data_IF_116283661462
#
_entry.id   IF_116283661462
#
_cell.length_a   1.000
_cell.length_b   1.000
_cell.length_c   1.000
_cell.angle_alpha   90.00
_cell.angle_beta   90.00
_cell.angle_gamma   90.00
#
_symmetry.space_group_name_H-M   'P 1'
#
loop_
_entity.id
_entity.type
_entity.pdbx_description
1 polymer ?
#
# COMPACT_ATOMS: atom_id res chain seq x y z
N UNK A 1 -31.08 12.95 15.91
CA UNK A 1 -31.20 11.81 14.87
C UNK A 1 -29.51 12.34 14.09
N UNK A 2 -28.21 11.53 14.15
CA UNK A 2 -27.29 12.07 13.79
C UNK A 2 -27.06 11.34 12.52
N UNK A 3 -27.05 12.60 11.48
CA UNK A 3 -27.29 12.05 10.14
C UNK A 3 -25.30 12.71 9.71
N UNK A 4 -24.46 11.19 9.83
CA UNK A 4 -23.32 10.56 9.13
C UNK A 4 -23.31 11.75 7.88
N UNK A 5 -22.76 12.66 7.74
CA UNK A 5 -22.58 13.35 6.57
C UNK A 5 -20.37 13.43 6.19
N UNK A 6 -19.95 12.03 6.28
CA UNK A 6 -19.11 11.91 6.33
C UNK A 6 -18.84 11.74 5.16
N UNK A 7 -17.60 11.33 3.85
CA UNK A 7 -17.43 11.14 2.79
C UNK A 7 -17.02 10.00 3.08
N UNK A 8 -17.60 9.04 2.36
CA UNK A 8 -17.21 7.44 2.45
C UNK A 8 -15.66 7.24 1.51
N UNK A 9 -15.02 8.21 1.18
CA UNK A 9 -13.94 7.96 0.52
C UNK A 9 -12.90 8.61 0.82
N UNK A 10 -11.50 8.40 0.96
CA UNK A 10 -10.35 9.39 0.60
C UNK A 10 -10.53 9.99 -0.92
N UNK A 11 -10.01 10.89 -0.63
CA UNK A 11 -9.61 11.81 -2.16
C UNK A 11 -8.35 11.80 -2.31
N UNK A 12 -8.16 11.35 -3.86
CA UNK A 12 -6.90 10.94 -4.62
C UNK A 12 -7.14 12.38 -5.69
N UNK A 13 -5.96 11.88 -6.00
CA UNK A 13 -5.67 13.38 -7.10
C UNK A 13 -4.35 12.49 -8.75
N UNK A 14 -5.25 12.37 -9.51
CA UNK A 14 -4.68 10.99 -10.24
C UNK A 14 -4.69 12.15 -11.93
N UNK A 15 -3.55 12.50 -12.68
CA UNK A 15 -4.40 13.12 -13.46
C UNK A 15 -4.85 14.17 -13.95
N UNK A 16 -4.09 15.25 -12.61
CA UNK A 16 -5.32 16.45 -12.77
C UNK A 16 -6.80 16.12 -12.41
N UNK A 17 -7.12 15.01 -12.22
CA UNK A 17 -8.60 14.62 -11.73
C UNK A 17 -8.57 13.85 -10.15
N UNK A 18 -9.65 14.75 -9.60
CA UNK A 18 -10.13 13.66 -8.39
C UNK A 18 -10.76 12.76 -8.44
N UNK A 19 -9.93 11.72 -7.50
CA UNK A 19 -11.01 10.18 -7.46
C UNK A 19 -11.12 10.52 -6.09
N UNK A 20 -12.22 9.81 -5.98
CA UNK A 20 -12.79 8.88 -4.30
C UNK A 20 -12.48 7.40 -4.52
N UNK A 21 -11.25 7.38 -3.37
CA UNK A 21 -11.08 5.91 -3.09
C UNK A 21 -12.04 5.79 -2.59
N UNK A 22 -12.84 4.18 -2.74
CA UNK A 22 -14.02 3.79 -1.45
C UNK A 22 -13.37 3.12 -0.26
N UNK A 23 -14.28 3.21 0.58
CA UNK A 23 -13.29 2.15 2.12
C UNK A 23 -13.55 0.95 1.50
N UNK A 24 -12.88 0.53 2.18
CA UNK A 24 -12.15 -1.09 2.09
C UNK A 24 -13.59 -2.14 2.64
N UNK A 25 -13.57 -3.18 2.20
CA UNK A 25 -14.45 -4.26 2.29
C UNK A 25 -13.98 -5.46 2.67
N UNK A 26 -14.18 -5.94 3.28
CA UNK A 26 -14.26 -7.20 4.61
C UNK A 26 -12.79 -7.66 4.30
N UNK A 27 -12.36 -8.39 3.01
CA UNK A 27 -11.30 -9.45 2.80
C UNK A 27 -9.92 -8.54 2.55
N UNK A 28 -10.41 -7.12 2.06
CA UNK A 28 -9.37 -5.61 1.74
C UNK A 28 -9.15 -5.35 3.84
N UNK A 29 -9.79 -5.24 4.53
CA UNK A 29 -9.87 -4.71 5.82
C UNK A 29 -8.88 -5.99 6.31
N UNK A 30 -9.35 -7.26 6.53
CA UNK A 30 -8.28 -8.60 7.38
C UNK A 30 -7.18 -8.39 6.61
N UNK A 31 -6.48 -7.93 5.57
CA UNK A 31 -4.95 -7.72 4.97
C UNK A 31 -4.64 -6.69 5.34
N UNK A 32 -5.39 -5.96 5.21
CA UNK A 32 -4.89 -4.21 5.89
C UNK A 32 -3.91 -4.28 7.44
N UNK A 33 -5.31 -4.86 8.18
CA UNK A 33 -4.80 -5.07 9.75
C UNK A 33 -3.98 -5.86 9.57
N UNK A 34 -3.57 -7.45 9.20
CA UNK A 34 -2.78 -7.99 9.52
C UNK A 34 -1.33 -7.24 8.76
N UNK A 35 -0.96 -6.42 7.77
CA UNK A 35 0.02 -6.14 7.46
C UNK A 35 0.39 -5.07 8.31
N UNK A 36 -0.47 -3.85 9.05
CA UNK A 36 0.17 -2.99 10.29
C UNK A 36 0.23 -3.86 10.95
N UNK A 37 -0.27 -5.24 11.78
CA UNK A 37 0.28 -5.46 12.63
C UNK A 37 1.60 -6.28 12.67
N UNK A 38 1.67 -7.17 11.11
CA UNK A 38 3.25 -7.79 11.00
C UNK A 38 4.12 -6.23 10.89
N UNK A 39 3.73 -5.48 10.48
CA UNK A 39 4.89 -4.33 10.19
C UNK A 39 5.32 -3.70 11.30
N UNK A 40 4.32 -3.19 12.14
CA UNK A 40 4.85 -2.80 13.01
C UNK A 40 5.44 -3.75 14.27
N UNK A 41 5.48 -4.87 14.28
CA UNK A 41 5.88 -6.32 14.80
C UNK A 41 7.62 -6.26 14.19
N UNK A 42 7.78 -6.49 13.03
CA UNK A 42 9.13 -6.70 12.35
C UNK A 42 9.63 -5.43 12.11
N UNK A 43 9.56 -4.32 11.61
CA UNK A 43 10.14 -3.26 10.86
C UNK A 43 11.11 -2.67 12.30
N UNK A 44 12.29 -2.54 11.54
CA UNK A 44 12.79 -1.76 12.80
C UNK A 44 12.64 -0.56 12.99
N UNK A 45 12.97 -0.01 14.22
CA UNK A 45 12.69 0.95 15.08
C UNK A 45 12.38 2.37 14.45
N UNK A 46 13.48 2.56 13.09
CA UNK A 46 13.49 3.93 12.78
C UNK A 46 12.38 3.95 11.75
N UNK A 47 11.68 2.92 11.32
CA UNK A 47 10.66 2.99 10.39
C UNK A 47 9.17 3.05 10.79
N UNK A 48 7.98 3.18 9.95
CA UNK A 48 6.86 3.29 11.23
C UNK A 48 6.14 2.39 9.38
N UNK A 49 5.07 2.35 10.06
CA UNK A 49 4.08 1.94 9.00
C UNK A 49 2.96 2.84 9.11
N UNK A 50 2.01 2.83 8.24
CA UNK A 50 0.86 4.04 8.09
C UNK A 50 -0.32 3.57 7.53
N UNK A 51 -1.43 3.48 7.73
CA UNK A 51 -2.55 3.47 6.67
C UNK A 51 -3.23 4.63 5.91
N UNK A 52 -3.75 4.34 4.75
CA UNK A 52 -4.27 5.44 4.22
C UNK A 52 -3.67 6.89 4.57
N UNK A 53 -2.49 7.16 4.11
CA UNK A 53 -1.29 7.81 4.03
C UNK A 53 -1.34 8.79 2.72
N UNK A 54 -1.81 10.10 2.73
CA UNK A 54 -1.34 11.13 1.24
C UNK A 54 -0.04 11.01 1.07
N UNK A 55 0.41 10.73 -0.15
CA UNK A 55 1.77 10.22 -0.44
C UNK A 55 1.24 11.65 -1.71
N UNK A 56 2.82 12.10 -2.48
CA UNK A 56 2.93 12.93 -3.24
C UNK A 56 3.92 12.47 -4.17
N UNK A 57 3.14 11.93 -5.32
CA UNK A 57 3.94 11.26 -6.21
C UNK A 57 4.09 12.47 -7.62
N UNK A 58 5.02 13.21 -7.40
CA UNK A 58 4.97 14.13 -9.04
C UNK A 58 3.93 14.85 -8.57
N UNK A 59 3.11 15.21 -9.86
CA UNK A 59 2.01 15.82 -9.69
C UNK A 59 0.84 15.08 -9.38
N UNK A 60 0.83 14.02 -8.60
CA UNK A 60 -0.33 13.34 -8.53
C UNK A 60 -0.30 13.16 -7.12
N UNK A 61 -1.33 12.96 -6.06
CA UNK A 61 -1.36 12.55 -4.57
C UNK A 61 -1.84 11.45 -4.64
N UNK A 62 -1.75 10.61 -4.14
CA UNK A 62 -2.26 8.92 -3.89
C UNK A 62 -2.54 8.50 -2.66
N UNK A 63 -3.43 7.94 -2.24
CA UNK A 63 -3.56 7.66 -1.15
C UNK A 63 -3.38 5.19 -0.58
N UNK A 64 -1.93 5.10 -0.69
CA UNK A 64 -1.93 3.68 -0.99
C UNK A 64 -2.73 3.14 0.41
N UNK A 65 -3.13 2.02 0.47
CA UNK A 65 -3.78 1.59 2.05
C UNK A 65 -2.81 0.93 2.72
N UNK A 66 -1.51 0.60 2.31
CA UNK A 66 -0.48 0.69 3.48
C UNK A 66 1.12 1.11 3.13
N UNK A 67 1.43 2.09 3.85
CA UNK A 67 2.66 2.59 3.58
C UNK A 67 3.66 2.16 4.41
N UNK A 68 5.15 1.81 4.28
CA UNK A 68 6.48 1.90 5.28
C UNK A 68 7.04 2.88 4.77
N UNK A 69 7.35 4.05 6.08
CA UNK A 69 8.40 5.44 5.73
C UNK A 69 9.13 5.69 6.98
N UNK A 70 10.38 6.31 6.51
CA UNK A 70 11.27 6.36 7.48
C UNK A 70 10.67 7.60 9.00
N UNK A 71 10.90 7.28 9.98
CA UNK A 71 10.06 8.28 11.27
C UNK A 71 11.11 9.57 10.89
N UNK A 72 11.76 9.95 9.96
CA UNK A 72 12.31 11.11 9.78
C UNK A 72 11.70 11.68 8.41
N UNK A 73 10.87 10.90 7.66
CA UNK A 73 10.20 11.33 6.45
C UNK A 73 9.64 12.90 7.01
N UNK A 74 9.59 13.97 5.55
CA UNK A 74 9.11 14.72 5.39
C UNK A 74 7.69 14.93 5.18
N UNK A 75 6.95 16.15 5.85
CA UNK A 75 5.43 16.11 5.24
C UNK A 75 5.48 17.80 5.04
N UNK A 76 4.35 18.25 3.86
CA UNK A 76 4.26 19.26 4.29
C UNK A 76 2.50 19.19 3.78
N UNK A 77 1.45 20.24 4.61
CA UNK A 77 0.40 20.37 4.62
C UNK A 77 -0.43 18.95 4.85
N UNK A 78 0.68 18.08 5.58
CA UNK A 78 -0.55 16.69 6.18
C UNK A 78 0.44 15.50 5.01
N UNK A 79 0.90 15.95 3.98
CA UNK A 79 1.14 15.20 2.37
C UNK A 79 2.60 14.83 3.06
N UNK A 80 2.60 13.52 2.62
CA UNK A 80 3.82 12.56 2.69
C UNK A 80 5.10 13.22 1.13
N UNK A 81 5.79 13.45 1.16
CA UNK A 81 6.43 14.63 0.07
C UNK A 81 7.88 13.61 0.11
N UNK A 82 8.33 12.80 1.31
CA UNK A 82 9.91 12.45 0.99
C UNK A 82 8.82 10.85 0.27
N UNK A 83 9.73 9.93 -0.72
CA UNK A 83 9.31 8.25 -1.12
C UNK A 83 8.92 7.60 0.01
N UNK A 84 7.98 7.00 0.33
CA UNK A 84 8.02 5.79 0.64
C UNK A 84 9.14 5.01 0.60
N UNK A 85 9.45 3.92 1.60
CA UNK A 85 10.15 2.82 1.57
C UNK A 85 9.62 1.65 0.76
N UNK A 86 8.00 1.39 1.08
CA UNK A 86 7.10 0.10 0.59
C UNK A 86 5.96 0.65 0.58
N UNK A 87 5.37 0.64 -0.33
CA UNK A 87 3.69 0.79 -0.86
C UNK A 87 3.23 -0.35 -1.11
N UNK A 88 1.92 -0.43 -0.22
CA UNK A 88 1.07 -1.93 -0.56
C UNK A 88 -0.51 -1.18 -0.67
N UNK A 89 -0.76 -2.12 -2.44
CA UNK A 89 -2.20 -1.83 -2.54
C UNK A 89 -2.80 -2.97 -2.56
N UNK A 90 -3.83 -3.23 -2.16
CA UNK A 90 -5.02 -4.43 -1.67
C UNK A 90 -6.12 -4.22 -2.57
N UNK A 91 -6.24 -5.12 -3.75
CA UNK A 91 -7.67 -5.16 -4.44
C UNK A 91 -8.39 -5.26 -3.75
N UNK A 92 -9.66 -4.27 -4.02
CA UNK A 92 -10.68 -4.41 -3.73
C UNK A 92 -11.63 -4.83 -4.98
N UNK A 93 -13.09 -5.44 -4.53
CA UNK A 93 -13.64 -5.60 -5.60
C UNK A 93 -14.28 -4.77 -6.44
N UNK A 94 -14.13 -5.73 -7.81
CA UNK A 94 -14.40 -4.41 -9.11
C UNK A 94 -12.93 -3.83 -9.98
N UNK A 95 -11.95 -3.88 -9.03
CA UNK A 95 -10.11 -3.33 -8.99
C UNK A 95 -9.80 -4.70 -10.12
N UNK A 96 -8.90 -3.87 -11.37
CA UNK A 96 -8.19 -4.72 -11.92
C UNK A 96 -6.53 -4.94 -11.18
N UNK A 97 -5.93 -5.50 -11.81
CA UNK A 97 -4.25 -5.81 -11.46
C UNK A 97 -3.48 -4.87 -12.50
N UNK A 98 -4.32 -4.41 -13.39
CA UNK A 98 -3.95 -2.85 -14.16
C UNK A 98 -4.20 -1.77 -14.01
N UNK A 99 -5.42 -1.64 -13.14
CA UNK A 99 -5.26 -0.75 -12.36
C UNK A 99 -4.15 -0.35 -10.97
N UNK A 100 -4.29 -1.10 -10.37
CA UNK A 100 -3.13 -1.34 -9.21
C UNK A 100 -1.58 -1.39 -9.53
N UNK A 101 -1.23 -1.95 -10.60
CA UNK A 101 -0.23 -1.64 -11.98
C UNK A 101 0.12 -0.70 -11.72
N UNK A 102 -0.97 0.30 -12.81
CA UNK A 102 -0.42 1.54 -12.84
C UNK A 102 -0.32 2.52 -11.42
N UNK A 103 -0.88 2.19 -10.23
CA UNK A 103 -0.68 3.04 -9.27
C UNK A 103 0.32 2.87 -9.18
N UNK A 104 0.91 1.35 -8.41
CA UNK A 104 2.33 1.21 -8.02
C UNK A 104 3.59 1.95 -9.07
N UNK A 105 3.11 2.13 -10.60
CA UNK A 105 3.76 2.47 -11.29
C UNK A 105 4.54 4.10 -10.92
N UNK A 106 3.18 4.79 -11.17
CA UNK A 106 3.22 6.36 -10.14
C UNK A 106 3.97 6.32 -8.95
N UNK A 107 4.25 5.15 -8.12
CA UNK A 107 4.96 5.41 -6.44
C UNK A 107 6.25 5.17 -7.03
N UNK A 108 6.49 4.12 -7.56
CA UNK A 108 8.07 3.35 -7.41
C UNK A 108 8.69 4.96 -8.84
N UNK A 109 8.13 5.28 -9.56
CA UNK A 109 8.60 6.76 -10.41
C UNK A 109 8.65 8.17 -9.54
N UNK A 110 7.67 8.09 -8.36
CA UNK A 110 8.43 9.25 -7.54
C UNK A 110 9.55 9.11 -6.14
N UNK A 111 10.16 7.44 -6.68
CA UNK A 111 10.79 7.05 -5.56
C UNK A 111 10.38 5.55 -4.86
N UNK A 112 10.14 5.50 -4.60
CA UNK A 112 9.15 4.43 -4.03
C UNK A 112 10.35 2.79 -4.22
N UNK A 113 10.96 2.26 -3.40
CA UNK A 113 11.79 1.11 -3.99
C UNK A 113 10.99 0.05 -4.74
N UNK A 114 10.40 -0.43 -4.16
CA UNK A 114 8.99 -1.56 -4.09
C UNK A 114 7.37 -1.48 -3.54
N UNK A 115 6.41 -1.87 -4.40
CA UNK A 115 5.17 -1.95 -3.97
C UNK A 115 5.08 -3.39 -4.01
N UNK A 116 4.00 -3.83 -3.13
CA UNK A 116 3.05 -4.90 -3.62
C UNK A 116 1.91 -4.79 -3.56
N UNK A 117 1.28 -5.63 -4.10
CA UNK A 117 -0.12 -5.43 -4.94
C UNK A 117 -0.83 -6.98 -4.17
N UNK A 118 -2.02 -6.93 -3.48
CA UNK A 118 -2.29 -8.15 -3.22
C UNK A 118 -3.40 -8.11 -3.36
N UNK A 119 -4.16 -9.47 -3.79
CA UNK A 119 -4.93 -9.80 -4.17
C UNK A 119 -6.56 -10.77 -3.59
N UNK A 120 -6.70 -10.49 -2.45
CA UNK A 120 -7.39 -11.21 -1.33
C UNK A 120 -8.12 -12.29 -1.61
N UNK A 121 -9.09 -12.07 -2.80
CA UNK A 121 -9.97 -13.28 -3.23
C UNK A 121 -10.09 -14.07 -4.18
N UNK A 122 -8.64 -13.85 -4.80
CA UNK A 122 -7.71 -15.12 -5.45
C UNK A 122 -6.94 -15.78 -4.54
N UNK A 123 -6.23 -14.87 -3.96
CA UNK A 123 -4.60 -15.26 -2.52
C UNK A 123 -3.75 -15.12 -3.75
N UNK A 124 -3.94 -14.25 -3.95
CA UNK A 124 -2.12 -14.01 -5.48
C UNK A 124 -1.75 -12.40 -4.72
N UNK A 125 -0.26 -12.45 -4.97
CA UNK A 125 0.33 -11.39 -4.57
C UNK A 125 1.79 -10.82 -5.21
N UNK A 126 1.80 -10.05 -5.48
CA UNK A 126 3.13 -9.59 -6.47
C UNK A 126 3.97 -8.23 -6.08
N UNK A 127 4.87 -8.58 -6.46
CA UNK A 127 6.28 -7.72 -5.91
C UNK A 127 6.48 -6.55 -7.21
N UNK A 128 6.31 -5.31 -7.23
CA UNK A 128 6.66 -4.27 -8.11
C UNK A 128 8.12 -3.57 -8.39
N UNK A 129 9.19 -3.80 -8.87
CA UNK A 129 10.20 -2.79 -8.07
C UNK A 129 10.23 -1.77 -9.38
N UNK A 130 11.58 -0.72 -8.70
CA UNK A 130 11.95 0.21 -9.49
C UNK A 130 12.34 0.07 -10.70
N UNK A 131 13.20 -1.45 -11.02
CA UNK A 131 13.39 -1.64 -12.82
C UNK A 131 12.46 -2.23 -13.28
N UNK A 132 11.10 -1.64 -12.87
CA UNK A 132 9.61 -2.10 -13.56
C UNK A 132 9.21 -3.68 -13.84
N UNK A 133 9.88 -4.21 -12.92
CA UNK A 133 9.62 -5.34 -12.69
C UNK A 133 8.72 -6.05 -12.02
N UNK A 134 7.47 -6.87 -12.68
CA UNK A 134 6.13 -7.20 -12.19
C UNK A 134 6.27 -8.79 -11.75
N UNK A 135 6.54 -9.37 -10.35
CA UNK A 135 6.85 -10.51 -9.89
C UNK A 135 5.71 -11.32 -8.88
N UNK A 136 4.89 -12.65 -9.87
CA UNK A 136 3.97 -12.93 -8.78
C UNK A 136 5.51 -13.89 -7.56
N UNK A 137 4.53 -13.36 -6.35
CA UNK A 137 5.07 -14.07 -5.19
C UNK A 137 4.49 -15.35 -5.01
N UNK A 138 5.12 -16.34 -4.34
CA UNK A 138 5.01 -17.90 -4.19
C UNK A 138 5.06 -17.86 -2.88
N UNK A 139 6.05 -17.83 -2.29
CA UNK A 139 5.75 -17.98 -0.84
C UNK A 139 5.85 -16.52 0.39
N UNK A 140 6.62 -15.60 -0.39
CA UNK A 140 6.56 -14.18 0.41
C UNK A 140 6.88 -13.19 -0.65
N UNK A 141 6.75 -12.21 -0.20
CA UNK A 141 7.06 -10.81 -0.68
C UNK A 141 8.05 -10.26 0.04
N UNK A 142 9.34 -9.73 -0.62
CA UNK A 142 10.40 -9.26 0.09
C UNK A 142 10.36 -7.39 -0.12
N UNK A 143 11.20 -6.56 1.07
CA UNK A 143 11.42 -5.82 0.79
C UNK A 143 12.54 -5.26 1.50
N UNK A 144 13.42 -4.87 1.11
CA UNK A 144 14.96 -4.25 1.83
C UNK A 144 14.83 -3.22 2.32
N UNK A 145 15.38 -3.29 3.45
CA UNK A 145 15.35 -1.64 4.47
C UNK A 145 16.75 -1.87 4.84
N UNK A 146 17.36 -0.85 5.02
CA UNK A 146 19.09 -0.81 5.40
C UNK A 146 19.91 -2.34 4.38
N UNK A 147 19.63 -2.51 3.09
CA UNK A 147 20.65 -3.63 2.71
C UNK A 147 20.14 -5.08 3.45
N UNK A 148 19.27 -5.09 4.26
CA UNK A 148 18.60 -6.03 4.54
C UNK A 148 17.45 -6.47 4.75
N UNK A 149 17.35 -7.94 4.09
CA UNK A 149 16.19 -8.50 3.34
C UNK A 149 14.59 -8.71 4.26
N UNK A 150 13.49 -8.37 4.31
CA UNK A 150 12.26 -8.58 4.99
C UNK A 150 11.10 -9.09 4.44
N UNK A 151 11.17 -10.26 4.56
CA UNK A 151 9.87 -11.50 3.81
C UNK A 151 8.89 -11.29 4.59
N UNK A 152 7.49 -11.21 3.96
CA UNK A 152 6.31 -11.86 4.56
C UNK A 152 5.70 -12.61 3.74
N UNK A 153 5.51 -13.62 4.52
CA UNK A 153 4.95 -15.12 4.52
C UNK A 153 3.28 -14.91 3.72
N UNK A 154 3.25 -15.24 2.32
CA UNK A 154 2.21 -15.22 2.19
C UNK A 154 0.76 -16.06 2.98
N UNK A 155 1.57 -17.47 3.35
CA UNK A 155 0.61 -18.55 4.06
C UNK A 155 0.08 -17.89 5.00
N UNK A 156 1.07 -17.13 5.97
CA UNK A 156 0.69 -16.55 7.37
C UNK A 156 -0.55 -15.41 7.21
N UNK A 157 -0.13 -14.42 5.95
CA UNK A 157 -1.20 -13.30 5.87
C UNK A 157 -2.42 -14.00 5.23
N UNK A 158 -2.24 -15.49 4.45
CA UNK A 158 -3.70 -15.59 3.59
C UNK A 158 -4.65 -16.36 5.06
N UNK A 159 -3.85 -17.15 5.82
CA UNK A 159 -4.38 -17.62 7.05
C UNK A 159 -5.44 -16.64 7.88
N UNK A 160 -5.35 -15.77 7.36
CA UNK A 160 -6.36 -13.82 8.12
C UNK A 160 -7.46 -14.06 7.72
N UNK A 161 -7.78 -14.71 6.10
CA UNK A 161 -8.89 -14.74 5.28
C UNK A 161 -9.99 -15.58 5.75
N UNK A 162 -10.95 -15.45 6.09
CA UNK A 162 -12.15 -16.70 6.37
C UNK A 162 -12.27 -17.88 4.66
N UNK A 163 -12.28 -18.91 5.58
CA UNK A 163 -11.93 -20.27 4.28
C UNK A 163 -13.63 -19.87 3.87
#
# INVERSE_FOLDING_TARGET
MTVFAEPAYHTEFIDAREIQKPLPKNLHAFIQSFLLQWCGRELPKQYRVVSELNVICGHDRLVPDVVVIPRSARFADGDLVDPAMLAIEIMSPGQTLSDLLDRCERLVKAGTPVCWIIWPERRKAWTYTSEETLKEGSEALRMMLMDEPLDLSLSEMWAELPE
#
